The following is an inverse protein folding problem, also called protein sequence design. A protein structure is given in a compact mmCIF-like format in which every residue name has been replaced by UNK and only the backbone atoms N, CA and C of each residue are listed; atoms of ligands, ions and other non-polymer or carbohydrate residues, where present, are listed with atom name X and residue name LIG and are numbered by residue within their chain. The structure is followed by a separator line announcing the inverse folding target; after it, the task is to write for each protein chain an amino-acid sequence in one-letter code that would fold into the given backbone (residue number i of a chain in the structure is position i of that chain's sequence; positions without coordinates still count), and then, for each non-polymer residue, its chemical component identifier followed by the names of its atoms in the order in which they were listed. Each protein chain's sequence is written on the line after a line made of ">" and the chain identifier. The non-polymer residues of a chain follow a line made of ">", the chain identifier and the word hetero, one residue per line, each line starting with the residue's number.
data_IF_245814540381
#
_entry.id   IF_245814540381
#
_cell.length_a   1.000
_cell.length_b   1.000
_cell.length_c   1.000
_cell.angle_alpha   90.00
_cell.angle_beta   90.00
_cell.angle_gamma   90.00
#
_symmetry.space_group_name_H-M   'P 1'
#
loop_
_entity.id
_entity.type
_entity.pdbx_description
1 polymer ?
#
# COMPACT_ATOMS: atom_id res chain seq x y z
N UNK A 1 -8.19 9.91 13.70
CA UNK A 1 -8.08 9.92 11.94
C UNK A 1 -9.56 8.91 11.96
N UNK A 2 -9.69 9.85 10.41
CA UNK A 2 -10.82 8.72 10.10
C UNK A 2 -10.56 7.79 9.10
N UNK A 3 -10.92 6.41 9.56
CA UNK A 3 -10.43 5.10 8.87
C UNK A 3 -11.42 4.79 7.72
N UNK A 4 -10.25 4.68 6.66
CA UNK A 4 -10.97 3.74 5.39
C UNK A 4 -11.82 2.40 5.25
N UNK A 5 -13.04 2.82 4.91
CA UNK A 5 -14.27 1.26 5.30
C UNK A 5 -14.38 0.59 3.45
N UNK A 6 -13.73 -0.33 3.12
CA UNK A 6 -14.24 -1.46 1.68
C UNK A 6 -14.81 -2.34 2.17
N UNK A 7 -15.97 -2.61 1.64
CA UNK A 7 -17.15 -4.06 2.30
C UNK A 7 -17.06 -4.34 3.11
N UNK A 8 -16.69 -3.71 4.17
CA UNK A 8 -16.85 -3.55 6.19
C UNK A 8 -15.64 -4.01 6.87
N UNK A 9 -14.08 -3.76 5.73
CA UNK A 9 -13.07 -4.11 6.13
C UNK A 9 -12.60 -2.26 6.48
N UNK A 10 -11.89 -2.48 7.34
CA UNK A 10 -11.23 -1.13 8.25
C UNK A 10 -9.73 -1.26 7.66
N UNK A 11 -9.17 0.30 7.10
CA UNK A 11 -7.82 0.43 7.21
C UNK A 11 -7.74 1.81 7.68
N UNK A 12 -6.59 1.72 8.39
CA UNK A 12 -5.81 3.19 8.85
C UNK A 12 -5.40 4.30 8.01
N UNK A 13 -4.29 3.06 6.87
CA UNK A 13 -4.18 3.91 5.51
C UNK A 13 -4.72 4.12 4.12
N UNK A 14 -5.07 5.54 3.87
CA UNK A 14 -6.01 5.97 2.62
C UNK A 14 -4.67 6.03 1.48
N UNK A 15 -3.70 5.63 1.58
CA UNK A 15 -2.38 4.86 0.57
C UNK A 15 -2.88 3.64 0.11
N UNK A 16 -2.78 3.64 -1.53
CA UNK A 16 -3.01 2.29 -2.25
C UNK A 16 -1.67 2.06 -3.18
N UNK A 17 -0.93 1.17 -3.01
CA UNK A 17 0.30 0.93 -3.80
C UNK A 17 0.03 -0.29 -4.81
N UNK A 18 0.67 -0.04 -6.13
CA UNK A 18 0.84 -1.00 -6.90
C UNK A 18 2.12 -1.28 -7.18
N UNK A 19 2.77 -2.52 -7.39
CA UNK A 19 3.86 -3.08 -7.78
C UNK A 19 4.42 -3.07 -8.61
N UNK A 20 3.61 -2.39 -9.63
CA UNK A 20 4.50 -2.89 -11.19
C UNK A 20 5.42 -1.85 -11.75
N UNK A 21 6.29 -1.29 -11.33
CA UNK A 21 7.00 -0.55 -12.05
C UNK A 21 8.26 0.21 -10.88
N UNK A 22 8.53 -0.89 -9.88
CA UNK A 22 9.62 -0.56 -9.12
C UNK A 22 10.96 -1.16 -9.83
N UNK A 23 12.27 0.17 -9.86
CA UNK A 23 13.27 -0.11 -10.51
C UNK A 23 14.26 -1.25 -10.28
N UNK A 24 13.67 -1.74 -8.83
CA UNK A 24 13.94 -3.64 -8.54
C UNK A 24 13.28 -3.76 -6.82
N UNK A 25 13.13 -4.75 -6.93
CA UNK A 25 12.76 -5.34 -5.43
C UNK A 25 12.90 -4.77 -4.34
N UNK A 26 14.33 -4.35 -3.98
CA UNK A 26 14.42 -3.61 -3.13
C UNK A 26 13.90 -2.07 -3.26
N UNK A 27 13.72 -1.49 -3.90
CA UNK A 27 13.17 -0.19 -4.64
C UNK A 27 11.67 -0.65 -4.04
N UNK A 28 11.09 -2.03 -4.04
CA UNK A 28 9.30 -1.80 -4.05
C UNK A 28 9.41 -2.09 -2.52
N UNK A 29 10.33 -2.88 -1.73
CA UNK A 29 10.05 -3.22 -0.21
C UNK A 29 10.42 -1.70 0.81
N UNK A 30 12.05 -1.37 0.38
CA UNK A 30 12.17 0.05 0.84
C UNK A 30 10.68 0.78 1.14
N UNK A 31 10.28 1.08 -0.15
CA UNK A 31 8.95 1.73 -0.37
C UNK A 31 7.66 1.35 0.11
N UNK A 32 7.48 0.19 0.18
CA UNK A 32 6.13 -0.36 1.11
C UNK A 32 6.66 -0.01 2.68
N UNK A 33 7.78 -0.37 3.47
CA UNK A 33 7.93 0.07 4.65
C UNK A 33 7.87 1.77 4.93
N UNK A 34 8.23 2.15 4.04
CA UNK A 34 7.94 3.82 4.40
C UNK A 34 6.61 4.36 3.91
N UNK A 35 6.13 3.48 3.16
CA UNK A 35 4.54 4.42 2.66
C UNK A 35 4.00 4.57 3.65
N UNK A 36 3.64 3.00 5.03
CA UNK A 36 2.58 2.82 5.81
C UNK A 36 1.28 2.35 4.66
N UNK A 37 1.46 1.93 3.81
CA UNK A 37 0.49 1.64 2.87
C UNK A 37 -0.59 -0.03 3.57
N UNK A 38 -1.32 -0.10 3.77
CA UNK A 38 -2.35 -1.25 4.20
C UNK A 38 -3.14 -2.39 2.65
N UNK A 39 -2.61 -1.45 1.53
CA UNK A 39 -3.76 -2.10 0.25
C UNK A 39 -2.08 -1.86 -0.54
N UNK A 40 -2.17 -3.11 -0.91
CA UNK A 40 -1.41 -3.42 -2.39
C UNK A 40 -1.87 -4.27 -3.43
N UNK A 41 -1.86 -3.54 -4.47
CA UNK A 41 -1.87 -4.27 -5.85
C UNK A 41 -0.85 -4.65 -6.51
N UNK A 42 -0.55 -5.93 -7.32
CA UNK A 42 0.03 -6.93 -7.64
C UNK A 42 -0.20 -7.11 -8.98
N UNK A 43 0.79 -7.08 -9.57
CA UNK A 43 1.20 -7.18 -11.43
C UNK A 43 1.74 -8.71 -11.73
#
# INVERSE_FOLDING_TARGET
>A
MDKLVIAGREFDSRLLVGTGKFASNAAMVAAMEGSAADIVTVA
#
